data_IF_107025517949
#
_entry.id   IF_107025517949
#
_cell.length_a   1.000
_cell.length_b   1.000
_cell.length_c   1.000
_cell.angle_alpha   90.00
_cell.angle_beta   90.00
_cell.angle_gamma   90.00
#
_symmetry.space_group_name_H-M   'P 1'
#
loop_
_entity.id
_entity.type
_entity.pdbx_description
1 polymer ?
#
# COMPACT_ATOMS: atom_id res chain seq x y z
N UNK A 1 23.60 4.52 -8.17
CA UNK A 1 24.65 3.22 -7.65
C UNK A 1 24.53 3.84 -6.16
N UNK A 2 25.29 4.74 -5.60
CA UNK A 2 25.29 5.32 -4.26
C UNK A 2 23.93 5.24 -3.37
N UNK A 3 22.97 5.96 -3.79
CA UNK A 3 21.48 5.71 -3.14
C UNK A 3 20.91 4.36 -2.78
N UNK A 4 21.26 3.69 -4.11
CA UNK A 4 20.95 2.21 -4.08
C UNK A 4 21.87 1.07 -2.96
N UNK A 5 22.87 1.05 -2.66
CA UNK A 5 23.78 0.75 -1.96
C UNK A 5 23.73 1.09 -0.46
N UNK A 6 23.53 2.37 -0.34
CA UNK A 6 22.85 3.10 0.68
C UNK A 6 21.96 2.53 1.58
N UNK A 7 20.51 2.49 -0.03
CA UNK A 7 19.41 2.25 0.46
C UNK A 7 18.98 0.32 1.08
N UNK A 8 19.68 -0.49 0.29
CA UNK A 8 20.32 -1.94 0.46
C UNK A 8 20.99 -2.20 1.85
N UNK A 9 21.78 -1.46 2.14
CA UNK A 9 22.40 -1.53 3.64
C UNK A 9 21.85 -1.44 4.81
N UNK A 10 21.31 -0.09 4.45
CA UNK A 10 19.92 0.56 5.56
C UNK A 10 19.36 -0.36 5.77
N UNK A 11 18.63 -1.06 4.89
CA UNK A 11 17.60 -2.48 5.09
C UNK A 11 18.07 -3.36 5.64
N UNK A 12 19.22 -3.99 5.09
CA UNK A 12 19.50 -5.18 5.63
C UNK A 12 20.20 -4.75 7.01
N UNK A 13 20.79 -3.33 7.41
CA UNK A 13 20.80 -3.12 8.66
C UNK A 13 19.52 -3.05 9.81
N UNK A 14 18.41 -2.14 8.97
CA UNK A 14 16.90 -2.41 9.66
C UNK A 14 16.30 -3.68 10.01
N UNK A 15 16.34 -4.65 8.86
CA UNK A 15 15.98 -5.99 8.63
C UNK A 15 16.87 -6.33 9.86
N UNK A 16 18.31 -6.85 10.19
CA UNK A 16 18.62 -7.05 10.96
C UNK A 16 18.75 -6.51 12.60
N UNK A 17 18.17 -5.29 12.61
CA UNK A 17 18.08 -4.43 13.71
C UNK A 17 16.51 -5.17 14.74
N UNK A 18 15.82 -5.38 13.23
CA UNK A 18 13.99 -5.49 13.96
C UNK A 18 13.88 -7.11 13.50
N UNK A 19 14.50 -7.93 13.38
CA UNK A 19 14.36 -9.27 13.58
C UNK A 19 15.25 -10.48 13.68
N UNK A 20 16.50 -9.60 14.64
CA UNK A 20 17.42 -10.29 15.50
C UNK A 20 17.52 -10.11 16.92
N UNK A 21 16.12 -10.90 16.98
CA UNK A 21 16.06 -10.70 18.94
C UNK A 21 17.06 -11.30 20.17
N UNK A 22 17.97 -11.81 19.28
CA UNK A 22 19.30 -12.28 19.98
C UNK A 22 20.34 -11.21 20.30
N UNK A 23 20.66 -10.31 19.15
CA UNK A 23 21.71 -9.70 19.51
C UNK A 23 21.85 -7.97 19.54
N UNK A 24 21.11 -8.16 19.78
CA UNK A 24 20.82 -6.13 20.27
C UNK A 24 20.91 -6.37 22.02
N UNK A 25 20.66 -7.48 22.42
CA UNK A 25 21.00 -7.68 24.22
C UNK A 25 22.17 -7.44 24.87
N UNK A 26 23.82 -7.39 23.95
CA UNK A 26 24.81 -7.10 24.57
C UNK A 26 25.16 -5.19 24.35
N UNK A 27 24.41 -4.39 23.87
CA UNK A 27 24.64 -3.21 23.56
C UNK A 27 23.89 -1.98 24.14
N UNK A 28 23.52 -2.17 25.29
CA UNK A 28 22.67 -0.83 25.85
C UNK A 28 22.18 -0.02 25.28
N UNK A 29 21.22 -0.28 24.17
CA UNK A 29 20.79 0.52 23.44
C UNK A 29 19.47 0.67 24.10
N UNK A 30 18.85 1.33 25.29
CA UNK A 30 17.63 1.71 25.84
C UNK A 30 16.64 2.42 25.39
N UNK A 31 16.33 1.95 24.10
CA UNK A 31 15.43 2.30 23.48
C UNK A 31 13.57 1.63 23.36
N UNK A 32 12.94 1.97 24.67
CA UNK A 32 12.32 1.59 25.12
C UNK A 32 10.89 1.38 23.50
N UNK A 33 10.99 1.12 22.58
CA UNK A 33 10.41 0.37 21.58
C UNK A 33 10.58 -1.15 22.08
N UNK A 34 9.89 -1.23 22.68
CA UNK A 34 8.96 -2.64 23.03
C UNK A 34 8.85 -3.22 21.79
N UNK A 35 9.62 -4.07 21.31
CA UNK A 35 9.19 -5.27 20.04
C UNK A 35 8.04 -6.00 20.14
N UNK A 36 6.87 -5.21 20.38
CA UNK A 36 5.52 -6.23 20.69
C UNK A 36 5.78 -6.92 19.33
N UNK A 37 5.24 -8.81 19.99
CA UNK A 37 5.15 -9.88 19.14
C UNK A 37 5.00 -9.03 18.23
N UNK A 38 5.72 -9.43 17.26
CA UNK A 38 5.74 -8.58 15.40
C UNK A 38 4.61 -10.15 15.41
N UNK A 39 3.14 -9.31 14.67
CA UNK A 39 1.87 -9.92 14.04
C UNK A 39 2.42 -10.72 12.87
N UNK A 40 2.41 -12.07 13.03
CA UNK A 40 2.79 -13.00 11.83
C UNK A 40 1.88 -12.89 11.00
N UNK A 41 1.73 -12.88 9.80
CA UNK A 41 0.92 -13.42 8.96
C UNK A 41 0.21 -14.84 8.90
N UNK A 42 -0.99 -15.01 8.42
CA UNK A 42 -1.94 -16.34 8.72
C UNK A 42 -2.45 -16.66 7.19
N UNK A 43 -2.62 -18.02 6.83
CA UNK A 43 -3.44 -18.55 6.13
C UNK A 43 -4.93 -17.67 5.86
N UNK A 44 -5.70 -17.25 5.16
CA UNK A 44 -6.47 -16.97 4.90
C UNK A 44 -6.90 -15.55 5.75
N UNK A 45 -5.85 -15.23 5.73
CA UNK A 45 -5.79 -13.60 6.55
C UNK A 45 -5.63 -12.68 5.72
N UNK A 46 -5.57 -10.96 5.85
CA UNK A 46 -4.66 -10.06 5.15
C UNK A 46 -3.57 -10.09 5.77
N UNK A 47 -2.21 -10.28 4.92
CA UNK A 47 -0.79 -10.10 4.94
C UNK A 47 -0.81 -8.95 5.67
N UNK A 48 0.33 -9.12 6.92
CA UNK A 48 0.88 -8.13 7.62
C UNK A 48 1.91 -7.28 7.02
N UNK A 49 1.56 -6.27 7.00
CA UNK A 49 2.52 -5.25 6.00
C UNK A 49 2.94 -4.40 6.93
N UNK A 50 4.14 -3.77 7.38
CA UNK A 50 4.69 -2.56 7.79
C UNK A 50 5.81 -1.73 7.35
N UNK A 51 5.36 -0.24 7.34
CA UNK A 51 5.76 1.06 6.73
C UNK A 51 7.45 0.73 7.70
N UNK A 52 8.38 1.07 6.89
CA UNK A 52 9.71 0.99 7.24
C UNK A 52 9.89 2.80 7.35
N UNK A 53 9.47 3.65 8.48
CA UNK A 53 9.72 5.35 8.85
C UNK A 53 10.30 5.33 9.76
N UNK A 54 11.03 5.66 10.47
CA UNK A 54 11.73 5.64 11.82
C UNK A 54 11.03 6.68 13.16
N UNK A 55 9.97 7.52 12.21
CA UNK A 55 9.33 9.18 12.48
C UNK A 55 7.92 8.93 12.36
N UNK A 56 7.40 7.69 11.26
CA UNK A 56 5.93 6.47 11.41
C UNK A 56 5.93 6.10 12.45
N UNK A 57 4.96 6.66 13.72
CA UNK A 57 4.55 5.46 14.73
C UNK A 57 3.39 4.99 14.37
N UNK A 58 3.42 3.52 15.08
CA UNK A 58 2.03 2.65 14.24
C UNK A 58 0.87 2.59 14.63
N UNK A 59 0.84 3.88 15.54
CA UNK A 59 -0.77 3.93 15.70
C UNK A 59 -1.06 5.17 14.69
N UNK A 60 -0.25 5.96 14.56
CA UNK A 60 -0.20 7.12 13.33
C UNK A 60 -0.81 6.49 12.00
N UNK A 61 0.01 5.41 11.48
CA UNK A 61 0.25 4.71 10.49
C UNK A 61 -1.02 4.03 10.13
N UNK A 62 -1.85 3.39 11.68
CA UNK A 62 -3.04 2.84 11.82
C UNK A 62 -4.40 4.14 11.58
N UNK A 63 -4.38 4.79 12.33
CA UNK A 63 -4.83 6.12 12.18
C UNK A 63 -4.92 6.48 10.83
N UNK A 64 -4.15 7.06 10.45
CA UNK A 64 -3.83 7.55 8.41
C UNK A 64 -4.65 6.48 7.60
N UNK A 65 -4.11 5.00 8.04
CA UNK A 65 -4.77 3.93 6.85
C UNK A 65 -6.37 3.63 7.27
N UNK A 66 -6.76 4.13 8.53
CA UNK A 66 -8.64 3.60 8.92
C UNK A 66 -8.98 5.32 8.47
N UNK A 67 -8.60 6.63 8.78
CA UNK A 67 -8.97 7.65 7.82
C UNK A 67 -9.11 7.33 6.67
N UNK A 68 -8.24 6.91 5.75
CA UNK A 68 -8.34 7.03 4.43
C UNK A 68 -9.02 5.78 3.94
N UNK A 69 -9.73 4.86 4.40
CA UNK A 69 -10.74 3.64 4.18
C UNK A 69 -11.74 4.10 4.73
N UNK A 70 -12.08 4.86 5.55
CA UNK A 70 -13.54 5.37 5.77
C UNK A 70 -13.89 6.12 4.34
N UNK A 71 -15.63 5.54 4.46
CA UNK A 71 -16.35 5.77 3.44
C UNK A 71 -17.15 7.23 3.79
N UNK A 72 -16.62 8.27 2.26
CA UNK A 72 -17.61 9.21 2.54
C UNK A 72 -18.66 9.37 2.48
N UNK A 73 -19.26 10.01 3.76
CA UNK A 73 -20.39 9.54 4.18
C UNK A 73 -21.42 11.08 3.23
N UNK A 74 -22.49 10.63 2.64
CA UNK A 74 -23.05 11.42 1.36
C UNK A 74 -24.06 12.65 2.56
N UNK A 75 -23.14 13.56 2.89
CA UNK A 75 -23.90 14.84 3.55
C UNK A 75 -22.46 15.13 4.46
N UNK A 76 -21.76 15.03 4.84
CA UNK A 76 -20.28 15.84 5.14
C UNK A 76 -19.75 16.64 4.19
N UNK A 77 -20.21 17.87 4.58
CA UNK A 77 -19.34 18.67 3.86
C UNK A 77 -17.87 18.94 3.18
N UNK A 78 -16.91 18.60 4.48
CA UNK A 78 -15.85 18.73 4.55
C UNK A 78 -15.05 17.70 3.36
N UNK A 79 -15.69 16.86 2.67
CA UNK A 79 -15.22 15.65 1.90
C UNK A 79 -16.23 16.20 0.40
N UNK A 80 -16.82 17.15 0.86
CA UNK A 80 -17.43 17.67 -0.60
C UNK A 80 -16.94 18.21 -1.94
N UNK A 81 -15.35 17.98 -1.93
CA UNK A 81 -14.68 18.54 -2.61
C UNK A 81 -14.88 18.91 -4.33
N UNK A 82 -15.22 19.65 -5.09
CA UNK A 82 -15.73 19.99 -6.25
C UNK A 82 -15.09 21.15 -7.25
N UNK A 83 -15.63 21.60 -8.09
CA UNK A 83 -14.73 22.29 -9.54
C UNK A 83 -13.86 23.61 -8.71
N UNK A 84 -14.28 24.16 -7.56
CA UNK A 84 -13.97 25.31 -6.85
C UNK A 84 -12.70 24.83 -5.78
N UNK A 85 -12.74 23.83 -5.37
CA UNK A 85 -11.94 23.35 -4.20
C UNK A 85 -10.52 23.42 -4.44
N UNK A 86 -9.51 24.20 -3.33
CA UNK A 86 -7.99 24.57 -3.59
C UNK A 86 -7.22 23.19 -2.75
N UNK A 87 -6.09 23.19 -3.07
CA UNK A 87 -5.13 22.34 -2.42
C UNK A 87 -5.45 22.80 -0.68
N UNK A 88 -5.38 23.61 -0.37
CA UNK A 88 -5.49 24.19 0.79
C UNK A 88 -7.18 24.03 1.63
N UNK A 89 -7.96 23.92 1.04
CA UNK A 89 -9.05 23.25 1.09
C UNK A 89 -9.29 22.43 1.63
N UNK A 90 -8.57 21.35 1.02
CA UNK A 90 -8.04 19.66 0.80
C UNK A 90 -7.11 19.22 2.02
N UNK A 91 -6.46 20.19 2.15
CA UNK A 91 -5.38 19.72 3.26
C UNK A 91 -6.23 20.57 4.71
N UNK A 92 -6.85 21.50 4.69
CA UNK A 92 -7.85 22.03 5.88
C UNK A 92 -8.69 20.63 5.96
N UNK A 93 -9.43 19.90 4.99
CA UNK A 93 -10.64 19.54 5.78
C UNK A 93 -9.90 17.99 6.09
N UNK A 94 -8.40 17.73 5.72
CA UNK A 94 -7.70 16.24 5.70
C UNK A 94 -7.04 16.55 7.63
N UNK A 95 -6.73 17.83 7.83
CA UNK A 95 -5.77 18.22 8.84
C UNK A 95 -7.06 17.50 10.36
N UNK A 96 -8.22 17.84 9.76
CA UNK A 96 -9.18 17.42 10.84
C UNK A 96 -9.32 15.96 11.59
N UNK A 97 -8.53 15.43 10.96
CA UNK A 97 -8.33 13.69 11.38
C UNK A 97 -6.66 13.50 11.34
N UNK A 98 -5.63 13.76 10.49
CA UNK A 98 -4.72 13.62 10.18
C UNK A 98 -3.62 14.80 9.65
N UNK A 99 -2.95 14.89 10.01
CA UNK A 99 -1.66 16.09 9.91
C UNK A 99 -1.51 15.70 8.59
N UNK A 100 -1.52 16.98 7.55
CA UNK A 100 -1.20 16.63 5.72
C UNK A 100 -0.09 18.06 5.57
N UNK A 101 0.59 17.76 5.03
CA UNK A 101 1.92 18.80 4.43
C UNK A 101 1.28 18.91 2.69
N UNK A 102 1.31 20.44 2.35
CA UNK A 102 1.84 20.49 1.03
C UNK A 102 3.29 21.00 0.54
N UNK A 103 3.88 19.96 -0.06
CA UNK A 103 5.15 20.11 -0.47
C UNK A 103 5.03 21.54 -1.55
N UNK A 104 4.79 22.39 -1.05
CA UNK A 104 5.02 23.76 -1.79
C UNK A 104 6.75 23.88 -2.69
N UNK A 105 7.52 23.65 -2.82
CA UNK A 105 8.35 23.24 -3.64
C UNK A 105 8.38 22.93 -4.53
N UNK A 106 7.48 21.56 -4.74
CA UNK A 106 7.79 20.16 -5.94
C UNK A 106 6.34 20.87 -6.40
N UNK A 107 4.76 21.78 -6.09
CA UNK A 107 4.40 22.56 -6.84
C UNK A 107 4.86 23.37 -7.63
N UNK A 108 5.54 24.46 -6.48
CA UNK A 108 6.32 25.59 -7.90
C UNK A 108 6.93 25.45 -8.68
N UNK A 109 8.15 24.20 -8.82
CA UNK A 109 8.54 23.49 -9.59
C UNK A 109 7.93 23.36 -11.01
N UNK A 110 6.50 23.23 -10.93
CA UNK A 110 5.80 22.72 -11.90
C UNK A 110 4.46 24.11 -12.24
N UNK A 111 5.16 25.05 -11.61
CA UNK A 111 4.18 26.63 -12.07
C UNK A 111 2.88 26.04 -11.13
N UNK A 112 2.55 25.53 -10.65
CA UNK A 112 1.05 25.10 -9.51
C UNK A 112 1.21 25.81 -7.86
N UNK A 113 0.35 26.86 -7.82
CA UNK A 113 -0.17 27.03 -6.30
C UNK A 113 -1.17 26.36 -6.12
N UNK A 114 -0.68 26.30 -4.03
CA UNK A 114 -1.82 25.57 -3.46
C UNK A 114 -3.30 26.10 -3.46
N UNK A 115 -2.84 27.30 -3.63
CA UNK A 115 -4.42 28.36 -3.87
C UNK A 115 -5.18 28.34 -5.12
N UNK A 116 -4.39 27.39 -6.37
CA UNK A 116 -5.33 27.16 -7.41
C UNK A 116 -5.86 26.16 -7.40
N UNK A 117 -7.29 26.42 -8.33
CA UNK A 117 -8.62 25.50 -8.14
C UNK A 117 -7.80 24.20 -8.52
N UNK A 118 -8.41 23.09 -8.17
CA UNK A 118 -7.61 21.81 -8.66
C UNK A 118 -8.58 21.30 -9.87
N UNK A 119 -9.80 21.71 -9.96
CA UNK A 119 -10.14 21.81 -11.71
C UNK A 119 -9.47 22.65 -12.76
N UNK A 120 -8.76 22.89 -13.44
CA UNK A 120 -8.73 23.91 -14.49
C UNK A 120 -11.02 23.52 -15.06
N UNK A 121 -10.81 25.18 -15.14
CA UNK A 121 -11.93 25.35 -15.52
C UNK A 121 -12.32 24.06 -17.55
N UNK A 122 -12.68 23.21 -16.95
CA UNK A 122 -12.49 22.17 -18.10
C UNK A 122 -12.72 23.34 -19.50
N UNK A 123 -11.39 23.48 -20.05
CA UNK A 123 -10.98 23.51 -21.54
C UNK A 123 -11.97 22.74 -22.25
N UNK A 124 -12.23 23.44 -23.08
CA UNK A 124 -13.06 22.28 -23.70
C UNK A 124 -12.03 21.71 -25.17
N UNK A 125 -11.11 21.19 -24.40
CA UNK A 125 -10.04 20.99 -25.73
C UNK A 125 -9.81 19.76 -25.39
N UNK A 126 -9.96 18.52 -25.99
CA UNK A 126 -9.39 16.91 -26.32
C UNK A 126 -9.75 16.07 -25.59
N UNK A 127 -10.27 15.46 -26.01
CA UNK A 127 -10.88 13.67 -26.01
C UNK A 127 -9.81 12.97 -25.45
N UNK A 128 -9.18 13.10 -24.17
CA UNK A 128 -8.77 12.08 -23.55
C UNK A 128 -9.66 11.33 -22.53
N UNK A 129 -9.00 10.08 -23.10
CA UNK A 129 -10.38 8.56 -22.87
C UNK A 129 -10.15 8.29 -21.55
N UNK A 130 -11.30 8.11 -21.11
CA UNK A 130 -11.70 8.05 -19.31
C UNK A 130 -10.26 7.64 -18.92
N UNK A 131 -9.50 8.38 -17.97
CA UNK A 131 -8.42 8.21 -17.14
C UNK A 131 -9.01 6.39 -16.11
N UNK A 132 -7.97 5.29 -16.84
CA UNK A 132 -8.09 4.48 -15.47
C UNK A 132 -8.15 4.52 -13.70
N UNK A 133 -7.81 6.37 -13.65
CA UNK A 133 -8.24 7.02 -12.22
C UNK A 133 -9.39 6.45 -11.95
N UNK A 134 -10.94 6.33 -12.79
CA UNK A 134 -11.97 6.32 -12.01
C UNK A 134 -12.36 4.46 -11.63
N UNK A 135 -10.93 3.49 -12.18
CA UNK A 135 -11.26 2.13 -11.69
C UNK A 135 -10.44 2.59 -10.38
N UNK A 136 -11.68 2.40 -9.30
CA UNK A 136 -10.87 2.23 -7.74
C UNK A 136 -9.86 1.06 -8.01
N UNK A 137 -8.71 1.75 -7.63
CA UNK A 137 -7.13 0.96 -7.51
C UNK A 137 -7.67 -0.57 -7.00
N UNK A 138 -8.78 -0.07 -6.12
CA UNK A 138 -9.30 -1.79 -5.42
C UNK A 138 -10.25 -2.69 -5.82
N UNK A 139 -10.97 -2.00 -6.87
CA UNK A 139 -12.26 -2.67 -7.50
C UNK A 139 -11.85 -3.81 -8.47
N UNK A 140 -11.29 -3.28 -9.47
CA UNK A 140 -10.90 -4.74 -10.59
C UNK A 140 -9.92 -5.47 -10.39
N UNK A 141 -10.14 -6.46 -10.13
CA UNK A 141 -9.34 -7.80 -10.00
C UNK A 141 -9.83 -8.85 -11.69
N UNK A 142 -8.97 -9.42 -12.22
CA UNK A 142 -9.51 -10.43 -13.65
C UNK A 142 -10.14 -11.27 -13.49
N UNK A 143 -11.28 -11.98 -12.33
CA UNK A 143 -12.03 -12.30 -11.97
C UNK A 143 -13.64 -11.86 -12.24
N UNK A 144 -13.45 -10.46 -12.46
CA UNK A 144 -14.54 -10.15 -12.76
C UNK A 144 -15.80 -10.72 -13.99
N UNK A 145 -15.43 -11.56 -14.92
CA UNK A 145 -16.26 -12.37 -15.82
C UNK A 145 -16.70 -13.34 -15.54
N UNK A 146 -16.53 -14.31 -13.94
CA UNK A 146 -17.25 -15.23 -13.72
C UNK A 146 -17.89 -15.39 -12.96
N UNK A 147 -19.20 -14.67 -12.25
CA UNK A 147 -19.69 -14.76 -10.99
C UNK A 147 -21.16 -14.66 -11.82
N UNK A 148 -21.93 -16.16 -11.48
CA UNK A 148 -23.19 -16.84 -12.13
C UNK A 148 -24.14 -16.08 -10.73
N UNK A 149 -24.81 -15.31 -11.04
CA UNK A 149 -25.87 -14.71 -10.19
C UNK A 149 -27.03 -15.79 -9.64
N UNK A 150 -26.75 -15.90 -8.72
CA UNK A 150 -27.96 -16.86 -7.11
C UNK A 150 -28.40 -15.95 -6.10
N UNK A 151 -29.52 -16.19 -6.57
CA UNK A 151 -30.91 -15.56 -5.51
C UNK A 151 -30.79 -16.23 -4.53
N UNK A 152 -30.65 -15.40 -3.46
CA UNK A 152 -30.69 -15.81 -2.44
C UNK A 152 -31.75 -15.02 -1.21
N UNK A 153 -33.24 -15.84 -0.61
CA UNK A 153 -34.08 -15.27 -0.27
C UNK A 153 -34.08 -14.56 1.47
N UNK A 154 -34.11 -13.83 1.76
CA UNK A 154 -34.05 -12.91 3.00
C UNK A 154 -35.16 -13.41 4.23
N UNK A 155 -34.20 -14.02 4.87
CA UNK A 155 -34.60 -14.01 6.13
C UNK A 155 -33.51 -13.45 7.48
N UNK A 156 -34.50 -12.88 8.03
CA UNK A 156 -34.03 -11.60 9.31
C UNK A 156 -32.93 -12.41 10.64
N UNK A 157 -32.23 -11.94 10.88
CA UNK A 157 -31.21 -12.70 12.13
C UNK A 157 -31.07 -11.28 13.12
N UNK A 158 -31.14 -12.14 14.37
CA UNK A 158 -30.99 -11.47 15.47
C UNK A 158 -29.64 -11.13 15.50
N UNK A 159 -29.62 -10.17 16.52
CA UNK A 159 -27.97 -9.13 16.43
C UNK A 159 -27.44 -10.48 17.61
N UNK A 160 -26.16 -11.39 16.88
CA UNK A 160 -25.43 -11.98 17.70
C UNK A 160 -23.47 -11.73 17.65
N UNK A 161 -23.24 -11.72 18.80
CA UNK A 161 -22.32 -10.64 18.95
C UNK A 161 -21.01 -11.41 18.09
N UNK A 162 -20.63 -11.71 17.20
CA UNK A 162 -19.75 -12.71 16.17
C UNK A 162 -18.52 -12.06 16.52
N UNK A 163 -17.38 -12.46 16.34
CA UNK A 163 -16.15 -12.06 15.66
C UNK A 163 -16.65 -11.05 14.47
N UNK A 164 -16.05 -9.50 14.68
CA UNK A 164 -16.18 -9.23 13.89
C UNK A 164 -15.22 -10.01 12.56
N UNK A 165 -15.50 -9.49 11.52
CA UNK A 165 -14.97 -9.79 10.16
C UNK A 165 -14.44 -8.70 9.74
N UNK A 166 -13.20 -8.69 9.66
CA UNK A 166 -12.30 -8.01 9.04
C UNK A 166 -13.05 -7.58 7.74
N UNK A 167 -13.76 -6.91 6.82
CA UNK A 167 -13.79 -6.67 5.63
C UNK A 167 -12.49 -6.17 4.95
N UNK A 168 -12.48 -7.56 4.13
CA UNK A 168 -11.11 -6.63 3.10
C UNK A 168 -11.30 -5.83 2.33
N UNK A 169 -10.57 -4.77 2.58
CA UNK A 169 -10.55 -3.56 2.06
C UNK A 169 -10.85 -3.29 0.86
N UNK A 170 -10.15 -4.42 -0.56
CA UNK A 170 -10.21 -4.42 -1.62
C UNK A 170 -11.39 -5.45 -2.04
N UNK A 171 -12.13 -5.84 -1.43
CA UNK A 171 -13.32 -6.80 -2.17
C UNK A 171 -14.66 -5.47 -1.78
N UNK A 172 -14.51 -4.90 -2.52
CA UNK A 172 -15.80 -4.08 -2.53
C UNK A 172 -16.93 -5.14 -3.21
N UNK A 173 -18.14 -5.30 -2.75
CA UNK A 173 -19.13 -5.99 -3.75
C UNK A 173 -19.63 -5.29 -4.54
N UNK A 174 -18.80 -5.54 -6.01
CA UNK A 174 -19.44 -5.19 -7.30
C UNK A 174 -20.76 -4.90 -7.60
N UNK A 175 -21.86 -5.27 -6.85
CA UNK A 175 -22.74 -5.79 -6.77
C UNK A 175 -23.73 -4.90 -6.19
N UNK A 176 -23.13 -4.32 -5.25
CA UNK A 176 -23.79 -2.99 -4.41
C UNK A 176 -22.72 -1.50 -4.72
N UNK A 177 -21.91 -1.33 -5.17
CA UNK A 177 -21.07 -0.22 -5.20
C UNK A 177 -21.15 0.13 -7.06
N UNK A 178 -22.13 1.04 -7.27
CA UNK A 178 -21.76 1.83 -8.44
C UNK A 178 -22.08 3.32 -8.07
N UNK A 179 -22.68 3.69 -7.28
CA UNK A 179 -22.74 5.10 -7.06
C UNK A 179 -22.16 5.48 -5.49
N UNK A 180 -22.41 5.05 -4.21
CA UNK A 180 -22.17 5.73 -2.97
C UNK A 180 -21.35 5.34 -2.00
N UNK A 181 -20.10 4.80 -1.55
CA UNK A 181 -19.32 4.44 -1.64
C UNK A 181 -18.02 4.32 -1.58
N UNK A 182 -17.59 5.61 -2.29
CA UNK A 182 -16.03 6.72 -2.58
C UNK A 182 -15.76 6.44 -1.00
N UNK A 183 -14.35 5.76 -1.12
CA UNK A 183 -13.62 6.05 0.19
C UNK A 183 -13.07 7.38 0.08
N UNK A 184 -12.05 8.00 1.11
CA UNK A 184 -11.80 9.39 1.46
C UNK A 184 -10.21 8.73 0.54
N UNK A 185 -9.71 7.82 0.70
CA UNK A 185 -8.61 7.76 -0.26
C UNK A 185 -9.15 7.77 -2.19
N UNK A 186 -9.74 6.95 -2.55
CA UNK A 186 -10.35 7.49 -3.54
C UNK A 186 -10.86 8.65 -4.15
N UNK A 187 -11.06 9.19 -3.32
CA UNK A 187 -11.43 10.70 -3.61
C UNK A 187 -10.43 11.16 -3.89
N UNK A 188 -9.63 11.34 -2.52
CA UNK A 188 -8.22 12.27 -3.03
C UNK A 188 -7.05 11.66 -4.09
N UNK A 189 -7.02 10.84 -4.07
CA UNK A 189 -6.69 10.41 -5.88
C UNK A 189 -6.87 10.93 -6.94
N UNK A 190 -8.40 10.87 -6.84
CA UNK A 190 -9.13 10.86 -8.00
C UNK A 190 -8.75 12.79 -8.05
N UNK A 191 -8.91 13.56 -6.83
CA UNK A 191 -8.87 14.55 -6.81
C UNK A 191 -7.01 15.05 -7.47
N UNK A 192 -6.28 14.31 -6.95
CA UNK A 192 -5.00 14.66 -7.24
C UNK A 192 -4.49 14.22 -8.10
N UNK A 193 -4.59 13.14 -8.95
CA UNK A 193 -4.91 12.91 -10.01
C UNK A 193 -4.44 13.80 -11.03
N UNK A 194 -5.76 14.55 -11.38
CA UNK A 194 -6.20 16.13 -12.17
C UNK A 194 -5.35 16.64 -11.95
N UNK A 195 -4.18 16.48 -10.95
CA UNK A 195 -3.03 17.83 -10.88
C UNK A 195 -1.47 17.21 -11.43
N UNK A 196 -1.26 16.33 -11.73
CA UNK A 196 -0.40 15.17 -11.47
C UNK A 196 0.33 15.37 -10.49
N UNK A 197 -0.41 15.07 -9.07
CA UNK A 197 0.15 15.21 -7.97
C UNK A 197 -0.37 13.65 -6.83
N UNK A 198 0.15 13.09 -5.92
CA UNK A 198 -0.01 12.06 -5.11
C UNK A 198 0.29 12.54 -4.01
N UNK A 199 0.35 11.47 -3.08
CA UNK A 199 0.84 11.20 -1.39
C UNK A 199 1.55 10.68 -1.35
N UNK A 200 2.41 10.97 -0.85
CA UNK A 200 4.03 10.42 0.18
C UNK A 200 4.18 10.26 1.55
N UNK A 201 4.59 9.57 2.21
CA UNK A 201 4.98 9.63 3.37
C UNK A 201 6.65 10.21 3.52
N UNK A 202 6.68 11.02 4.49
CA UNK A 202 8.04 11.52 4.83
C UNK A 202 8.09 12.11 6.22
N UNK A 203 9.26 11.50 7.29
CA UNK A 203 9.08 12.00 8.09
C UNK A 203 8.51 11.62 8.84
N UNK A 204 7.36 10.43 8.64
CA UNK A 204 6.45 10.18 9.65
C UNK A 204 4.84 10.76 9.00
N UNK A 205 5.46 11.39 8.25
CA UNK A 205 4.14 12.57 8.08
C UNK A 205 3.59 12.40 6.21
N UNK A 206 2.45 12.68 6.10
CA UNK A 206 1.55 12.61 4.90
C UNK A 206 1.81 13.86 4.18
N UNK A 207 2.28 13.86 2.80
CA UNK A 207 3.06 14.89 1.83
C UNK A 207 1.93 14.35 0.78
N UNK A 208 1.11 15.98 0.29
CA UNK A 208 0.92 15.93 -1.00
C UNK A 208 2.15 16.33 -1.84
N UNK A 209 2.45 15.74 -2.75
CA UNK A 209 3.56 16.36 -3.86
C UNK A 209 3.20 15.91 -4.92
N UNK A 210 4.30 16.52 -6.02
CA UNK A 210 4.12 15.99 -7.50
C UNK A 210 4.67 14.41 -7.68
N UNK A 211 4.03 13.91 -8.75
CA UNK A 211 4.37 12.42 -9.22
C UNK A 211 5.82 12.28 -8.85
N UNK A 212 6.71 13.30 -9.96
CA UNK A 212 7.87 13.19 -9.55
C UNK A 212 8.95 13.38 -8.54
N UNK A 213 8.15 14.24 -7.60
CA UNK A 213 8.69 14.30 -6.41
C UNK A 213 8.66 12.70 -5.33
N UNK A 214 7.86 12.57 -5.56
CA UNK A 214 7.24 11.00 -4.98
C UNK A 214 8.21 9.83 -5.11
N UNK A 215 8.40 10.14 -6.89
CA UNK A 215 9.41 8.71 -7.14
C UNK A 215 10.92 9.04 -6.37
N UNK A 216 11.22 10.11 -6.04
CA UNK A 216 12.70 10.12 -5.30
C UNK A 216 12.29 10.40 -4.02
N UNK A 217 11.35 9.85 -3.54
CA UNK A 217 10.62 9.74 -1.84
C UNK A 217 9.71 8.54 -1.61
N UNK A 218 10.55 7.42 -2.15
CA UNK A 218 9.94 6.15 -1.86
C UNK A 218 9.77 5.81 -0.53
N UNK A 219 8.90 5.38 -0.41
CA UNK A 219 8.95 4.67 1.45
C UNK A 219 8.78 2.83 0.88
N UNK A 220 9.64 2.84 2.34
CA UNK A 220 10.11 1.47 2.67
C UNK A 220 8.74 0.58 3.29
N UNK A 221 8.45 -0.70 2.45
CA UNK A 221 7.29 -1.84 3.20
C UNK A 221 7.84 -2.73 3.26
N UNK A 222 7.79 -3.40 4.34
CA UNK A 222 7.89 -5.46 4.47
C UNK A 222 6.34 -6.00 4.73
N UNK A 223 6.89 -7.19 3.65
CA UNK A 223 5.38 -7.45 3.66
C UNK A 223 5.53 -9.27 4.41
N UNK A 224 4.76 -9.24 5.02
CA UNK A 224 5.40 -11.07 5.34
C UNK A 224 4.40 -11.85 4.72
N UNK A 225 5.02 -13.05 3.77
CA UNK A 225 4.34 -13.80 3.13
C UNK A 225 4.89 -14.98 3.47
N UNK A 226 4.92 -15.02 4.75
CA UNK A 226 5.18 -16.69 4.66
C UNK A 226 4.15 -17.62 4.72
N UNK A 227 3.04 -17.12 4.88
CA UNK A 227 2.01 -18.09 4.47
C UNK A 227 1.60 -18.18 2.80
N UNK A 228 2.67 -17.42 2.15
CA UNK A 228 2.67 -18.10 0.50
C UNK A 228 3.24 -18.77 0.36
N UNK A 229 4.55 -18.65 0.76
CA UNK A 229 5.52 -19.67 0.82
C UNK A 229 5.17 -20.70 1.30
N UNK A 230 4.31 -21.49 2.55
CA UNK A 230 4.11 -22.38 3.45
C UNK A 230 2.80 -23.27 2.23
N UNK A 231 2.69 -23.14 1.25
CA UNK A 231 1.31 -23.46 0.45
C UNK A 231 2.13 -24.90 -0.83
N UNK A 232 3.58 -24.64 -0.95
CA UNK A 232 4.03 -25.19 -1.88
C UNK A 232 4.46 -27.21 -1.39
N UNK A 233 3.82 -27.44 -2.49
CA UNK A 233 3.30 -28.72 -1.94
C UNK A 233 4.77 -29.46 -1.65
N UNK A 234 4.43 -30.47 -0.38
CA UNK A 234 5.15 -31.23 0.38
C UNK A 234 6.06 -32.13 -0.86
N UNK A 235 5.74 -32.50 -2.15
CA UNK A 235 6.24 -33.39 -2.94
C UNK A 235 7.82 -32.51 -3.22
N UNK A 236 7.88 -31.41 -3.32
CA UNK A 236 8.68 -30.47 -3.89
C UNK A 236 10.12 -29.86 -2.89
N UNK A 237 9.89 -30.49 -1.69
CA UNK A 237 10.38 -30.44 -0.78
C UNK A 237 11.33 -31.44 -0.68
N UNK A 238 11.02 -32.87 -0.79
CA UNK A 238 11.82 -33.77 -0.72
C UNK A 238 12.54 -34.51 -2.00
N UNK A 239 13.14 -33.44 -2.75
CA UNK A 239 14.70 -33.36 -4.02
C UNK A 239 15.15 -32.81 -2.54
N UNK A 240 15.76 -33.86 -1.26
CA UNK A 240 16.86 -33.11 -0.95
C UNK A 240 18.37 -32.71 -1.91
N UNK A 241 18.36 -31.86 -1.89
CA UNK A 241 19.52 -31.23 -2.55
C UNK A 241 20.13 -29.74 -1.26
N UNK A 242 21.31 -30.26 -0.80
CA UNK A 242 21.91 -29.63 0.25
C UNK A 242 21.92 -28.29 0.38
N UNK A 243 21.30 -27.90 1.17
CA UNK A 243 20.97 -26.06 1.09
C UNK A 243 22.61 -25.60 1.98
N UNK A 244 23.19 -25.22 0.66
CA UNK A 244 24.73 -24.60 0.86
C UNK A 244 24.32 -23.13 1.50
N UNK A 245 24.09 -23.59 2.42
CA UNK A 245 23.92 -22.22 3.97
C UNK A 245 24.48 -21.04 3.53
N UNK A 246 25.41 -20.62 2.58
CA UNK A 246 26.14 -19.54 2.39
C UNK A 246 25.72 -19.35 1.36
N UNK A 247 25.16 -17.86 0.17
CA UNK A 247 25.44 -17.15 -0.44
C UNK A 247 24.54 -17.58 -2.18
N UNK A 248 23.76 -18.25 -2.17
CA UNK A 248 22.90 -18.03 -3.40
C UNK A 248 21.20 -18.14 -2.76
N UNK A 249 20.98 -17.44 -3.35
CA UNK A 249 19.26 -17.14 -3.10
C UNK A 249 19.07 -18.01 -4.16
N UNK A 250 18.45 -18.92 -3.93
CA UNK A 250 17.43 -20.43 -4.83
C UNK A 250 16.75 -19.32 -5.78
N UNK A 251 16.51 -19.24 -7.41
CA UNK A 251 15.25 -18.63 -8.06
C UNK A 251 14.38 -18.77 -7.75
N UNK A 252 14.14 -19.84 -6.67
CA UNK A 252 12.85 -20.40 -6.83
C UNK A 252 11.30 -19.54 -6.20
N UNK A 253 12.31 -18.34 -5.28
CA UNK A 253 11.40 -17.35 -4.74
C UNK A 253 10.92 -16.19 -5.60
N UNK A 254 11.31 -16.48 -6.61
CA UNK A 254 11.03 -15.29 -7.90
C UNK A 254 9.67 -14.97 -8.53
N UNK A 255 9.06 -16.29 -8.52
CA UNK A 255 7.92 -16.04 -9.06
C UNK A 255 6.39 -15.15 -8.77
N UNK A 256 6.52 -14.76 -7.47
CA UNK A 256 5.78 -14.05 -6.67
C UNK A 256 6.51 -12.76 -6.94
N UNK A 257 7.51 -12.03 -7.36
CA UNK A 257 8.53 -11.00 -7.31
C UNK A 257 8.05 -10.58 -8.66
N UNK A 258 7.92 -11.27 -9.60
CA UNK A 258 7.56 -11.47 -11.23
C UNK A 258 6.46 -11.10 -11.60
N UNK A 259 5.68 -11.64 -10.55
CA UNK A 259 4.27 -11.51 -10.52
C UNK A 259 3.79 -10.30 -10.67
N UNK A 260 4.36 -9.84 -9.26
CA UNK A 260 3.99 -8.44 -8.75
C UNK A 260 4.56 -6.97 -9.96
N UNK A 261 5.80 -7.57 -10.14
CA UNK A 261 6.86 -6.67 -11.05
C UNK A 261 5.80 -6.77 -12.19
N UNK A 262 5.25 -7.71 -13.11
CA UNK A 262 4.30 -7.21 -14.70
C UNK A 262 3.24 -7.18 -14.04
N UNK A 263 2.35 -7.55 -12.91
CA UNK A 263 0.98 -7.02 -12.71
C UNK A 263 0.84 -5.70 -12.36
N UNK A 264 1.59 -5.10 -11.38
CA UNK A 264 1.53 -3.72 -10.38
C UNK A 264 2.86 -2.29 -10.87
N UNK A 265 1.97 -1.92 -11.80
CA UNK A 265 2.74 -0.85 -11.90
C UNK A 265 3.96 -0.94 -12.83
N UNK A 266 4.18 -1.85 -13.76
CA UNK A 266 5.02 -2.71 -14.15
C UNK A 266 6.33 -1.39 -15.12
N UNK A 267 5.93 -0.25 -15.45
CA UNK A 267 7.12 0.58 -15.46
C UNK A 267 7.64 1.64 -14.53
N UNK A 268 7.61 1.20 -13.23
CA UNK A 268 7.74 1.77 -11.84
C UNK A 268 9.33 0.57 -11.49
N UNK A 269 9.12 -0.10 -11.87
CA UNK A 269 10.50 -1.54 -11.23
C UNK A 269 11.50 -0.90 -11.73
N UNK A 270 12.55 -1.33 -11.11
CA UNK A 270 13.90 -1.10 -11.55
C UNK A 270 14.36 -1.85 -12.42
N UNK A 271 13.63 -3.35 -13.05
CA UNK A 271 13.90 -4.27 -13.96
C UNK A 271 13.67 -4.11 -14.90
N UNK A 272 12.43 -2.59 -15.15
CA UNK A 272 11.74 -2.21 -16.25
C UNK A 272 12.71 -0.53 -16.53
N UNK A 273 14.16 -0.23 -15.71
CA UNK A 273 14.30 0.79 -15.77
C UNK A 273 13.42 2.13 -14.64
N UNK A 274 12.51 1.53 -14.04
CA UNK A 274 12.00 2.61 -13.15
C UNK A 274 12.69 2.96 -11.42
N UNK A 275 11.99 3.88 -10.67
CA UNK A 275 12.67 4.10 -9.42
C UNK A 275 12.11 2.82 -8.38
N UNK A 276 11.22 2.04 -8.69
CA UNK A 276 11.12 0.92 -7.56
C UNK A 276 12.16 -0.05 -6.97
N UNK A 277 11.94 -0.62 -5.88
CA UNK A 277 12.68 -2.02 -5.68
C UNK A 277 12.20 -2.85 -5.14
N UNK A 278 12.79 -4.29 -4.89
CA UNK A 278 11.87 -5.50 -4.30
C UNK A 278 13.32 -6.00 -4.07
N UNK A 279 13.38 -6.71 -2.77
CA UNK A 279 13.85 -8.16 -2.37
C UNK A 279 13.48 -9.05 -1.79
N UNK A 280 13.24 -10.46 -1.60
CA UNK A 280 12.51 -11.13 -0.75
C UNK A 280 14.02 -11.21 0.05
N UNK A 281 13.69 -11.81 1.58
CA UNK A 281 14.62 -12.31 2.72
C UNK A 281 13.71 -13.82 3.17
N UNK A 282 15.12 -14.69 3.65
CA UNK A 282 14.28 -15.71 4.66
C UNK A 282 15.05 -16.13 5.69
N UNK A 283 14.46 -15.74 6.49
CA UNK A 283 15.12 -15.99 7.83
C UNK A 283 14.67 -17.07 8.75
N UNK A 284 15.26 -17.81 9.20
CA UNK A 284 14.14 -18.68 9.72
C UNK A 284 13.32 -19.71 9.00
N UNK A 285 12.18 -19.47 9.63
CA UNK A 285 11.01 -20.24 8.48
C UNK A 285 9.86 -18.88 8.19
N UNK A 286 10.22 -17.52 8.43
CA UNK A 286 9.55 -16.62 7.94
C UNK A 286 10.32 -16.03 6.18
N UNK A 287 8.88 -16.06 5.77
CA UNK A 287 9.47 -15.36 3.93
C UNK A 287 8.89 -13.75 3.95
N UNK A 288 9.88 -13.11 4.12
CA UNK A 288 9.68 -11.36 4.14
C UNK A 288 9.62 -10.70 2.68
N UNK A 289 9.11 -10.35 1.66
CA UNK A 289 9.08 -9.15 1.12
C UNK A 289 9.33 -7.99 1.27
N UNK A 290 10.28 -7.10 0.55
CA UNK A 290 10.73 -5.58 1.43
C UNK A 290 10.61 -5.07 -0.19
N UNK A 291 9.43 -3.98 0.08
CA UNK A 291 9.68 -2.91 -1.24
C UNK A 291 10.18 -1.80 -0.94
N UNK A 292 10.61 -1.18 -1.91
CA UNK A 292 10.45 0.54 -1.71
C UNK A 292 10.05 0.70 -2.81
N UNK A 293 9.09 1.65 -2.68
CA UNK A 293 7.69 2.03 -4.00
C UNK A 293 6.96 3.42 -3.88
N UNK A 294 6.50 3.82 -4.09
CA UNK A 294 5.30 4.73 -3.66
C UNK A 294 4.19 4.18 -3.25
N UNK A 295 3.40 4.73 -2.82
CA UNK A 295 2.65 4.88 -1.16
C UNK A 295 1.19 4.15 -1.96
N UNK A 296 0.82 4.74 -3.19
CA UNK A 296 0.13 4.17 -3.81
C UNK A 296 0.06 2.59 -4.51
N UNK A 297 1.52 2.24 -5.18
CA UNK A 297 1.79 1.23 -5.00
C UNK A 297 1.97 -0.14 -4.49
N UNK A 298 2.47 0.73 -3.09
CA UNK A 298 2.28 -0.13 -1.94
C UNK A 298 1.20 -0.92 -1.72
N UNK A 299 0.01 0.19 -1.62
CA UNK A 299 -1.79 -0.51 -1.68
C UNK A 299 -2.10 -1.45 -2.75
N UNK A 300 -1.57 -1.49 -3.78
CA UNK A 300 -1.81 -2.26 -4.86
C UNK A 300 -0.94 -3.95 -4.65
N UNK A 301 0.00 -3.71 -3.80
CA UNK A 301 0.90 -4.53 -3.42
C UNK A 301 0.22 -5.63 -2.29
N UNK A 302 -0.04 -4.14 -1.48
CA UNK A 302 -1.18 -5.22 0.19
C UNK A 302 -2.34 -6.01 -0.58
N UNK A 303 -3.18 -5.27 -1.78
CA UNK A 303 -4.55 -5.98 -2.23
C UNK A 303 -3.82 -7.07 -2.84
N UNK A 304 -2.99 -7.26 -4.11
CA UNK A 304 -2.50 -8.51 -4.71
C UNK A 304 -2.21 -9.44 -3.57
N UNK A 305 -1.55 -9.07 -2.47
CA UNK A 305 -0.83 -10.48 -1.43
C UNK A 305 -1.90 -10.80 -1.10
N UNK A 306 -2.88 -9.81 -0.34
CA UNK A 306 -4.22 -10.65 0.51
C UNK A 306 -5.14 -11.31 -0.26
N UNK A 307 -5.16 -10.85 -2.01
CA UNK A 307 -6.28 -11.85 -2.56
C UNK A 307 -5.39 -12.96 -2.91
N UNK A 308 -4.13 -13.09 -3.13
CA UNK A 308 -3.39 -14.23 -3.20
C UNK A 308 -3.47 -15.43 -1.90
N UNK A 309 -3.75 -14.79 -0.85
CA UNK A 309 -3.38 -15.53 0.26
C UNK A 309 -4.66 -16.07 0.70
N UNK A 310 -6.06 -15.45 0.26
CA UNK A 310 -7.03 -15.89 0.60
C UNK A 310 -8.07 -16.74 -0.41
N UNK A 311 -7.05 -16.85 -1.64
CA UNK A 311 -7.64 -17.86 -2.58
C UNK A 311 -7.78 -19.29 -1.97
N UNK A 312 -8.83 -20.16 -2.58
CA UNK A 312 -9.33 -21.61 -1.87
C UNK A 312 -7.74 -22.36 -2.39
#
# INVERSE_FOLDING_TARGET
MLRQVFSRLCLALLLAVAYAPGICAQHGFDQGASLAPQRLSQPNRPIVSRLVDPFLTTQHERELKTFLRSPVQSGERDFAWDASTTLIDIQRALATHVEIQIDHRALDEIGLSASDRVFPALSPQLNRSVPDALIDPFANGPDSALQSTSVSTSAAPVPDAGPRVVRQWWKTDATVQRINSATVASRLFYFLDQLDLTLAIRMGQPLITTVDRADECLCTCVYDVTPLAAVQPAAQRQMGRPIDHLGAASYRDDGLITLIEYTIDPETWESMGGPSTNQMFSCNDRHLMVFSAKLTTHWKIQALLDRLNNAP
#
